data_IF_146457571757
#
_entry.id   IF_146457571757
#
_cell.length_a   1.000
_cell.length_b   1.000
_cell.length_c   1.000
_cell.angle_alpha   90.00
_cell.angle_beta   90.00
_cell.angle_gamma   90.00
#
_symmetry.space_group_name_H-M   'P 1'
#
loop_
_entity.id
_entity.type
_entity.pdbx_description
1 polymer ?
#
# COMPACT_ATOMS: atom_id res chain seq x y z
N UNK A 1 -36.62 45.97 42.75
CA UNK A 1 -37.47 47.04 41.70
C UNK A 1 -36.21 47.33 40.42
N UNK A 2 -36.49 47.10 39.30
CA UNK A 2 -37.65 46.48 38.27
C UNK A 2 -37.26 46.50 37.31
N UNK A 3 -36.93 45.14 36.26
CA UNK A 3 -37.71 45.50 35.28
C UNK A 3 -37.59 46.60 34.25
N UNK A 4 -37.18 46.07 32.53
CA UNK A 4 -37.52 44.93 31.67
C UNK A 4 -37.29 45.53 30.41
N UNK A 5 -37.41 44.82 29.14
CA UNK A 5 -38.33 45.15 27.88
C UNK A 5 -36.74 45.13 26.68
N UNK A 6 -36.80 44.13 26.40
CA UNK A 6 -35.70 43.91 24.73
C UNK A 6 -37.43 44.61 23.76
N UNK A 7 -37.33 44.14 22.31
CA UNK A 7 -36.59 43.33 21.89
C UNK A 7 -36.56 44.24 20.40
N UNK A 8 -35.21 44.23 19.79
CA UNK A 8 -35.58 44.47 18.00
C UNK A 8 -35.27 42.77 17.16
N UNK A 9 -36.50 42.50 17.28
CA UNK A 9 -36.40 41.43 15.85
C UNK A 9 -36.01 41.97 14.69
N UNK A 10 -34.48 41.07 13.97
CA UNK A 10 -34.75 40.65 12.78
C UNK A 10 -34.27 39.37 12.28
N UNK A 11 -35.17 38.41 12.59
CA UNK A 11 -35.06 37.41 11.97
C UNK A 11 -34.09 37.18 10.83
N UNK A 12 -33.31 36.99 11.07
CA UNK A 12 -32.96 35.82 9.44
C UNK A 12 -31.85 34.74 9.83
N UNK A 13 -33.10 33.39 9.17
CA UNK A 13 -32.84 31.96 9.48
C UNK A 13 -31.34 31.37 8.94
N UNK A 14 -30.55 31.07 9.51
CA UNK A 14 -29.91 29.81 9.27
C UNK A 14 -29.09 29.29 10.81
N UNK A 15 -29.96 28.27 11.88
CA UNK A 15 -29.30 27.26 12.28
C UNK A 15 -28.06 27.16 12.08
N UNK A 16 -27.42 27.52 13.17
CA UNK A 16 -27.17 26.13 14.07
C UNK A 16 -25.57 25.16 13.77
N UNK A 17 -24.75 25.35 14.48
CA UNK A 17 -24.04 24.21 15.15
C UNK A 17 -23.57 22.99 13.98
N UNK A 18 -22.02 23.43 13.65
CA UNK A 18 -20.88 22.24 14.43
C UNK A 18 -19.62 23.09 14.28
N UNK A 19 -18.15 22.61 15.08
CA UNK A 19 -16.96 22.11 14.77
C UNK A 19 -16.75 21.38 14.07
N UNK A 20 -16.52 21.42 12.31
CA UNK A 20 -16.32 20.41 11.52
C UNK A 20 -14.64 20.56 11.52
N UNK A 21 -13.69 20.59 12.49
CA UNK A 21 -12.26 20.27 12.13
C UNK A 21 -12.19 18.92 12.75
N UNK A 22 -12.65 17.88 12.05
CA UNK A 22 -12.75 16.28 11.88
C UNK A 22 -11.60 16.22 10.84
N UNK A 23 -10.30 15.92 11.15
CA UNK A 23 -9.54 15.43 9.88
C UNK A 23 -10.20 14.11 9.56
N UNK A 24 -10.92 14.42 8.36
CA UNK A 24 -11.25 13.40 7.77
C UNK A 24 -10.07 12.92 6.90
N UNK A 25 -9.58 11.69 7.96
CA UNK A 25 -8.51 10.64 8.10
C UNK A 25 -9.56 9.62 7.69
N UNK A 26 -10.31 9.60 6.19
CA UNK A 26 -10.80 8.89 5.58
C UNK A 26 -10.06 8.09 5.04
N UNK A 27 -8.86 6.97 5.87
CA UNK A 27 -8.52 6.08 4.92
C UNK A 27 -9.72 5.25 5.15
N UNK A 28 -9.78 5.28 3.29
CA UNK A 28 -10.45 4.48 2.79
C UNK A 28 -9.89 3.00 2.85
N UNK A 29 -10.68 2.15 3.82
CA UNK A 29 -11.02 0.92 3.36
C UNK A 29 -11.43 0.58 1.97
N UNK A 30 -10.34 0.51 0.99
CA UNK A 30 -10.51 0.18 -0.11
C UNK A 30 -10.45 -1.52 0.29
N UNK A 31 -11.46 -2.31 -0.24
CA UNK A 31 -10.86 -3.58 -0.18
C UNK A 31 -10.01 -4.36 0.36
N UNK A 32 -10.05 -5.21 1.16
CA UNK A 32 -9.63 -6.73 1.19
C UNK A 32 -10.25 -7.19 -0.40
N UNK A 33 -10.51 -6.85 -1.04
CA UNK A 33 -10.65 -7.70 -2.63
C UNK A 33 -9.57 -9.13 -2.17
N UNK A 34 -10.08 -10.20 -2.07
CA UNK A 34 -8.49 -11.57 -2.31
C UNK A 34 -8.81 -11.47 -4.24
N UNK A 35 -7.94 -10.61 -4.64
CA UNK A 35 -7.28 -10.65 -6.10
C UNK A 35 -7.11 -12.51 -6.11
N UNK A 36 -8.40 -13.50 -6.32
CA UNK A 36 -7.76 -14.65 -5.83
C UNK A 36 -7.42 -15.27 -7.22
N UNK A 37 -5.83 -14.58 -7.27
CA UNK A 37 -5.42 -15.59 -8.50
C UNK A 37 -5.05 -16.71 -7.63
N UNK A 38 -5.42 -17.58 -8.17
CA UNK A 38 -5.54 -19.52 -7.86
C UNK A 38 -3.91 -19.75 -8.78
N UNK A 39 -2.89 -19.39 -7.95
CA UNK A 39 -1.67 -19.65 -8.62
C UNK A 39 -1.74 -21.61 -8.37
N UNK A 40 -1.77 -21.98 -9.29
CA UNK A 40 -2.27 -23.36 -9.23
C UNK A 40 -0.70 -24.08 -9.43
N UNK A 41 0.62 -23.43 -9.45
CA UNK A 41 1.49 -24.51 -9.87
C UNK A 41 2.32 -24.29 -8.09
N UNK A 42 2.70 -25.33 -7.48
CA UNK A 42 4.02 -25.09 -6.29
C UNK A 42 4.93 -24.22 -6.64
N UNK A 43 5.51 -24.18 -7.95
CA UNK A 43 6.79 -23.60 -8.72
C UNK A 43 6.54 -22.18 -8.77
N UNK A 44 5.35 -21.56 -9.11
CA UNK A 44 4.58 -20.06 -9.32
C UNK A 44 4.62 -19.53 -7.87
N UNK A 45 4.25 -20.08 -6.70
CA UNK A 45 4.11 -19.66 -5.16
C UNK A 45 5.18 -19.79 -4.59
N UNK A 46 6.53 -20.59 -5.18
CA UNK A 46 7.99 -20.90 -4.16
C UNK A 46 8.78 -19.52 -5.25
N UNK A 47 8.67 -19.31 -6.43
CA UNK A 47 9.22 -17.96 -6.85
C UNK A 47 8.62 -16.82 -6.10
N UNK A 48 7.65 -16.71 -5.87
CA UNK A 48 6.87 -15.12 -5.51
C UNK A 48 7.58 -15.52 -3.91
N UNK A 49 7.85 -16.51 -3.30
CA UNK A 49 8.65 -16.73 -2.10
C UNK A 49 9.57 -16.22 -1.70
N UNK A 50 10.02 -16.28 -2.84
CA UNK A 50 11.89 -16.40 -3.06
C UNK A 50 12.00 -14.67 -3.16
N UNK A 51 10.96 -13.98 -4.22
CA UNK A 51 11.27 -12.57 -4.39
C UNK A 51 10.37 -12.09 -3.10
N UNK A 52 9.15 -12.55 -2.65
CA UNK A 52 9.17 -11.48 -1.11
C UNK A 52 10.43 -11.89 -0.21
N UNK A 53 11.45 -13.17 0.06
CA UNK A 53 12.24 -13.11 0.70
C UNK A 53 13.42 -12.11 0.25
N UNK A 54 13.69 -12.13 -1.32
CA UNK A 54 14.91 -11.56 -1.32
C UNK A 54 14.15 -9.44 -1.49
N UNK A 55 13.37 -9.37 -0.78
CA UNK A 55 12.63 -7.82 -1.16
C UNK A 55 13.00 -7.48 0.63
N UNK A 56 12.82 -8.57 1.78
CA UNK A 56 12.77 -8.34 3.05
C UNK A 56 14.10 -8.43 3.59
N UNK A 57 15.24 -8.75 2.41
CA UNK A 57 16.49 -9.51 2.89
C UNK A 57 17.40 -7.77 2.45
N UNK A 58 16.83 -7.59 1.07
CA UNK A 58 17.16 -5.76 0.81
C UNK A 58 17.03 -4.74 1.61
N UNK A 59 15.70 -5.02 2.09
CA UNK A 59 15.36 -3.68 3.07
C UNK A 59 15.85 -4.30 4.66
N UNK A 60 16.23 -5.07 4.84
CA UNK A 60 16.86 -5.14 6.19
C UNK A 60 18.73 -5.09 5.84
N UNK A 61 19.58 -5.64 4.64
CA UNK A 61 20.42 -5.09 4.73
C UNK A 61 20.70 -3.37 4.28
N UNK A 62 19.68 -2.87 4.17
CA UNK A 62 19.90 -0.78 4.05
C UNK A 62 19.32 -0.39 5.45
N UNK A 63 19.26 -1.69 6.55
CA UNK A 63 18.45 -0.78 8.49
C UNK A 63 17.19 -0.33 7.84
N UNK A 64 16.56 -0.15 6.91
CA UNK A 64 14.92 0.28 6.76
C UNK A 64 13.92 -0.41 7.58
N UNK A 65 13.04 0.35 8.23
CA UNK A 65 12.11 -0.34 9.22
C UNK A 65 10.96 -0.85 8.18
N UNK A 66 9.89 -1.81 8.31
CA UNK A 66 9.00 -1.98 7.53
C UNK A 66 7.80 -0.55 6.94
N UNK A 67 7.60 0.10 8.15
CA UNK A 67 7.35 1.24 8.24
C UNK A 67 7.59 2.40 7.12
N UNK A 68 8.86 2.29 7.46
CA UNK A 68 9.41 3.11 6.62
C UNK A 68 9.38 2.90 5.40
N UNK A 69 9.49 1.86 4.86
CA UNK A 69 9.36 1.30 3.25
C UNK A 69 7.80 1.49 2.93
N UNK A 70 6.62 1.09 3.88
CA UNK A 70 5.26 1.50 3.65
C UNK A 70 5.08 2.90 3.39
N UNK A 71 5.44 3.62 4.12
CA UNK A 71 5.50 4.90 4.23
C UNK A 71 5.92 5.60 3.05
N UNK A 72 7.37 5.22 2.57
CA UNK A 72 7.99 6.04 1.19
C UNK A 72 7.12 5.13 -0.63
N UNK A 73 6.85 3.53 0.06
CA UNK A 73 6.44 3.22 -1.17
C UNK A 73 4.39 3.15 -1.30
N UNK A 74 3.86 4.66 -0.73
CA UNK A 74 2.74 4.42 -0.05
C UNK A 74 1.47 3.85 -0.45
N UNK A 75 1.81 2.49 0.69
CA UNK A 75 1.04 1.38 0.91
C UNK A 75 0.96 1.24 2.51
N UNK A 76 -0.07 -0.06 2.65
CA UNK A 76 -0.13 0.02 4.16
C UNK A 76 0.65 -0.84 4.26
N UNK A 77 1.05 -1.17 6.24
CA UNK A 77 2.29 -2.21 6.54
C UNK A 77 1.74 -3.81 6.13
N UNK A 78 0.40 -3.96 5.95
CA UNK A 78 -0.04 -4.89 6.04
C UNK A 78 0.26 -5.79 4.54
N UNK A 79 -0.22 -4.86 3.34
CA UNK A 79 0.38 -4.83 1.95
C UNK A 79 1.55 -5.20 1.88
N UNK A 80 2.74 -4.27 2.80
CA UNK A 80 4.08 -4.49 2.47
C UNK A 80 4.09 -6.30 3.46
N UNK A 81 3.68 -6.40 3.90
CA UNK A 81 4.04 -7.58 4.57
C UNK A 81 3.79 -8.83 3.61
N UNK A 82 2.42 -8.81 3.03
CA UNK A 82 2.36 -9.71 2.06
C UNK A 82 3.00 -9.64 0.99
N UNK A 83 3.28 -8.85 0.25
CA UNK A 83 4.88 -8.50 -0.52
C UNK A 83 5.68 -9.19 -0.30
N UNK A 84 6.34 -9.45 1.13
CA UNK A 84 7.97 -10.36 1.74
C UNK A 84 7.10 -11.33 2.02
N UNK A 85 5.98 -11.72 2.32
CA UNK A 85 5.71 -12.80 2.48
C UNK A 85 5.69 -13.50 1.03
N UNK A 86 5.38 -12.80 0.05
CA UNK A 86 5.28 -13.98 -1.51
C UNK A 86 3.73 -14.19 -1.55
N UNK A 87 2.77 -13.05 -1.28
CA UNK A 87 1.35 -13.39 -1.45
C UNK A 87 1.10 -12.76 -2.81
N UNK A 88 -0.05 -13.94 -3.57
CA UNK A 88 -0.24 -13.70 -4.95
C UNK A 88 -0.98 -12.24 -4.96
N UNK A 89 -1.60 -11.64 -3.75
CA UNK A 89 -2.69 -10.84 -3.72
C UNK A 89 -2.22 -9.54 -4.29
N UNK A 90 -1.38 -8.82 -3.41
CA UNK A 90 -0.66 -7.68 -4.04
C UNK A 90 -0.41 -7.66 -5.86
N UNK A 91 -1.14 -6.47 -6.53
CA UNK A 91 -0.97 -6.03 -8.00
C UNK A 91 0.81 -5.97 -7.71
N UNK A 92 0.86 -6.50 -9.18
CA UNK A 92 2.46 -6.38 -9.80
C UNK A 92 2.81 -4.38 -9.55
N UNK A 93 1.95 -3.81 -9.79
CA UNK A 93 2.36 -2.59 -9.60
C UNK A 93 3.04 -1.91 -8.00
N UNK A 94 2.28 -3.06 -6.68
CA UNK A 94 2.54 -2.81 -5.44
C UNK A 94 4.13 -3.10 -5.55
N UNK A 95 4.52 -4.23 -6.07
CA UNK A 95 5.80 -4.80 -6.04
C UNK A 95 6.46 -3.94 -6.45
N UNK A 96 6.70 -3.45 -8.21
CA UNK A 96 6.75 -2.19 -8.36
C UNK A 96 7.45 -1.01 -7.44
N UNK A 97 6.67 -0.57 -7.10
CA UNK A 97 6.52 0.34 -5.45
C UNK A 97 7.63 0.53 -4.58
N UNK A 98 7.70 -0.97 -4.29
CA UNK A 98 8.32 -1.24 -2.91
C UNK A 98 9.77 -1.30 -4.03
N UNK A 99 10.00 -2.16 -5.29
CA UNK A 99 10.87 -1.85 -5.97
C UNK A 99 12.23 -0.79 -6.08
N UNK A 100 11.12 0.35 -6.17
CA UNK A 100 11.42 1.75 -6.64
C UNK A 100 12.18 2.68 -5.57
N UNK A 101 11.41 2.02 -4.21
CA UNK A 101 11.69 2.66 -3.11
C UNK A 101 13.16 1.92 -2.82
N UNK A 102 13.34 0.42 -2.56
CA UNK A 102 14.37 -0.23 -2.76
C UNK A 102 15.59 0.27 -3.69
N UNK A 103 15.07 1.12 -4.69
CA UNK A 103 16.51 1.05 -5.86
C UNK A 103 16.55 0.06 -6.77
N UNK A 104 15.79 -1.14 -6.52
CA UNK A 104 15.77 -2.48 -7.40
C UNK A 104 15.10 -2.64 -8.31
N UNK A 105 14.67 -0.96 -9.11
CA UNK A 105 13.38 -0.93 -9.89
C UNK A 105 14.16 -1.57 -11.36
N UNK A 106 15.66 -1.32 -11.53
CA UNK A 106 16.66 -1.43 -12.56
C UNK A 106 16.40 -3.22 -12.88
N UNK A 107 16.23 -4.17 -11.54
CA UNK A 107 16.50 -5.39 -11.91
C UNK A 107 15.14 -6.00 -12.78
N UNK A 108 13.88 -5.30 -12.71
CA UNK A 108 12.87 -5.64 -13.53
C UNK A 108 13.25 -5.44 -15.03
N UNK A 109 13.99 -4.62 -15.53
CA UNK A 109 14.01 -4.65 -16.72
C UNK A 109 15.02 -5.70 -17.18
N UNK A 110 15.93 -6.31 -16.31
CA UNK A 110 16.84 -7.52 -16.56
C UNK A 110 15.98 -9.61 -16.47
N UNK A 111 14.36 -8.95 -16.41
CA UNK A 111 13.24 -9.95 -16.26
C UNK A 111 12.92 -10.16 -17.54
N UNK A 112 12.93 -11.50 -18.27
CA UNK A 112 12.65 -11.25 -19.78
C UNK A 112 13.43 -10.89 -20.68
N UNK A 113 14.72 -10.73 -20.81
CA UNK A 113 15.49 -10.26 -21.35
C UNK A 113 16.25 -11.31 -22.37
N UNK A 114 16.08 -12.67 -22.22
CA UNK A 114 16.17 -13.60 -23.09
C UNK A 114 17.50 -14.17 -23.30
N UNK A 115 18.01 -14.00 -22.33
CA UNK A 115 19.59 -14.56 -21.89
C UNK A 115 19.40 -15.67 -21.05
N UNK A 116 18.21 -15.84 -20.68
CA UNK A 116 17.92 -17.37 -19.79
C UNK A 116 18.39 -18.58 -20.50
N UNK A 117 19.54 -19.16 -20.71
CA UNK A 117 19.78 -20.08 -21.04
C UNK A 117 18.97 -21.68 -21.84
N UNK A 118 18.47 -21.52 -22.54
CA UNK A 118 17.41 -22.61 -23.72
C UNK A 118 18.57 -23.55 -23.43
N UNK A 119 19.05 -24.52 -22.75
CA UNK A 119 19.82 -25.57 -22.85
C UNK A 119 19.62 -26.35 -24.05
N UNK A 120 20.36 -25.71 -25.21
CA UNK A 120 21.08 -26.97 -26.21
C UNK A 120 20.89 -28.12 -25.34
N UNK A 121 19.67 -29.18 -25.99
CA UNK A 121 20.16 -30.88 -25.70
C UNK A 121 20.46 -31.28 -26.91
N UNK A 122 21.52 -32.35 -26.72
CA UNK A 122 21.99 -32.90 -28.53
C UNK A 122 20.82 -34.15 -28.75
#
# INVERSE_FOLDING_TARGET
MTRNCGPRTSFNLHLRCCPIWTPAHQMRRILFMPAHVLIHSALERQLLIQLGGRLRAARTHRGWTASQVADRAEISRTTLHAVESGAASPAIGTYLKVLGVLGLAGDLALVATGEGTTGERP
#
